data_IF_544406001155
#
_entry.id   IF_544406001155
#
_cell.length_a   1.000
_cell.length_b   1.000
_cell.length_c   1.000
_cell.angle_alpha   90.00
_cell.angle_beta   90.00
_cell.angle_gamma   90.00
#
_symmetry.space_group_name_H-M   'P 1'
#
loop_
_entity.id
_entity.type
_entity.pdbx_description
1 polymer ?
#
# COMPACT_ATOMS: atom_id res chain seq x y z
N UNK A 1 -56.12 -0.86 -40.67
CA UNK A 1 -56.62 -1.44 -40.10
C UNK A 1 -55.40 -2.59 -40.40
N UNK A 2 -55.42 -3.06 -38.81
CA UNK A 2 -54.86 -2.81 -37.44
C UNK A 2 -53.80 -2.80 -37.23
N UNK A 3 -53.02 -1.64 -36.67
CA UNK A 3 -51.84 -1.51 -35.59
C UNK A 3 -51.85 -2.60 -34.68
N UNK A 4 -50.68 -2.66 -34.46
CA UNK A 4 -50.10 -3.17 -32.94
C UNK A 4 -48.84 -2.10 -32.17
N UNK A 5 -48.79 -0.99 -31.85
CA UNK A 5 -47.97 -0.50 -31.04
C UNK A 5 -47.28 -1.40 -29.76
N UNK A 6 -46.11 -1.49 -29.82
CA UNK A 6 -45.52 -1.50 -28.41
C UNK A 6 -44.12 -1.25 -28.39
N UNK A 7 -44.13 0.15 -27.56
CA UNK A 7 -42.43 0.57 -27.26
C UNK A 7 -41.91 -0.17 -26.48
N UNK A 8 -40.72 -0.15 -26.69
CA UNK A 8 -39.99 -0.61 -25.86
C UNK A 8 -38.40 0.94 -26.26
N UNK A 9 -38.36 1.84 -25.57
CA UNK A 9 -37.49 2.66 -25.17
C UNK A 9 -36.03 1.90 -24.52
N UNK A 10 -35.26 1.60 -25.80
CA UNK A 10 -34.05 0.40 -25.14
C UNK A 10 -32.81 1.68 -25.17
N UNK A 11 -33.10 2.07 -23.33
CA UNK A 11 -32.07 2.91 -23.18
C UNK A 11 -30.83 2.29 -23.38
N UNK A 12 -29.67 3.53 -23.68
CA UNK A 12 -28.57 3.08 -24.07
C UNK A 12 -27.18 2.38 -22.93
N UNK A 13 -27.36 1.49 -23.83
CA UNK A 13 -26.10 0.64 -24.14
C UNK A 13 -24.79 1.57 -23.95
N UNK A 14 -24.57 2.17 -22.69
CA UNK A 14 -23.15 2.60 -22.40
C UNK A 14 -22.41 1.51 -21.67
N UNK A 15 -21.16 0.95 -22.70
CA UNK A 15 -20.59 -0.47 -22.65
C UNK A 15 -19.41 0.54 -21.68
N UNK A 16 -19.53 0.50 -20.59
CA UNK A 16 -18.64 1.64 -19.62
C UNK A 16 -17.66 -0.29 -19.06
N UNK A 17 -16.65 0.35 -19.88
CA UNK A 17 -15.65 -0.28 -19.83
C UNK A 17 -15.16 0.21 -18.08
N UNK A 18 -15.17 -0.25 -17.01
CA UNK A 18 -15.02 -0.08 -15.83
C UNK A 18 -13.60 -0.80 -16.12
N UNK A 19 -12.90 -0.31 -16.48
CA UNK A 19 -11.14 -0.72 -15.69
C UNK A 19 -11.70 -0.58 -14.28
N UNK A 20 -11.50 -1.95 -13.71
CA UNK A 20 -11.25 -2.19 -11.84
C UNK A 20 -9.92 -1.97 -12.28
N UNK A 21 -9.05 -0.83 -11.63
CA UNK A 21 -7.77 -0.98 -11.01
C UNK A 21 -7.97 -1.43 -9.64
N UNK A 22 -7.36 -2.47 -9.88
CA UNK A 22 -6.63 -2.78 -8.24
C UNK A 22 -6.35 -2.09 -7.78
N UNK A 23 -6.17 -1.70 -6.88
CA UNK A 23 -5.27 -0.80 -5.98
C UNK A 23 -4.23 -1.40 -5.54
N UNK A 24 -3.16 -1.82 -6.01
CA UNK A 24 -2.07 -2.65 -5.68
C UNK A 24 -1.78 -2.19 -4.29
N UNK A 25 -1.64 -2.52 -3.84
CA UNK A 25 -1.17 -2.32 -1.64
C UNK A 25 0.20 -2.23 -2.39
N UNK A 26 1.03 -1.35 -2.49
CA UNK A 26 2.29 -1.78 -2.41
C UNK A 26 2.72 -2.18 -1.05
N UNK A 27 3.44 -3.40 -0.85
CA UNK A 27 3.95 -4.14 -0.16
C UNK A 27 5.57 -3.85 -0.27
N UNK A 28 6.26 -3.41 -1.16
CA UNK A 28 7.65 -2.86 -0.87
C UNK A 28 7.95 -1.53 -0.25
N UNK A 29 9.05 -2.04 0.49
CA UNK A 29 9.61 -0.94 1.33
C UNK A 29 10.42 0.06 0.80
N UNK A 30 9.76 1.62 0.70
CA UNK A 30 10.85 2.56 0.49
C UNK A 30 12.65 2.91 0.51
N UNK A 31 12.50 2.17 1.61
CA UNK A 31 14.37 1.97 1.95
C UNK A 31 14.82 0.84 1.37
N UNK A 32 14.53 -0.43 2.44
CA UNK A 32 14.94 -1.58 1.75
C UNK A 32 14.78 -2.34 -0.35
N UNK A 33 13.44 -1.70 -0.72
CA UNK A 33 13.03 -1.75 -1.87
C UNK A 33 12.69 -3.69 -1.76
N UNK A 34 12.16 -4.19 -1.06
CA UNK A 34 12.05 -5.17 -0.93
C UNK A 34 10.76 -5.72 -0.20
N UNK A 35 10.00 -6.34 -0.36
CA UNK A 35 8.51 -6.51 0.43
C UNK A 35 8.82 -6.43 1.48
N UNK A 36 8.22 -6.07 2.39
CA UNK A 36 8.19 -5.55 4.22
C UNK A 36 8.05 -6.93 4.68
N UNK A 37 8.58 -7.50 5.97
CA UNK A 37 8.38 -8.43 7.08
C UNK A 37 7.22 -8.11 8.09
N UNK A 38 8.06 -6.58 8.64
CA UNK A 38 7.94 -5.79 9.39
C UNK A 38 7.65 -5.09 9.38
N UNK A 39 5.88 -4.76 8.57
CA UNK A 39 5.76 -2.61 8.84
C UNK A 39 5.43 -2.46 9.37
N UNK A 40 6.24 -0.89 9.29
CA UNK A 40 5.31 -0.18 10.41
C UNK A 40 5.33 1.19 9.91
N UNK A 41 4.08 1.86 10.22
CA UNK A 41 3.54 2.54 9.69
C UNK A 41 4.05 4.05 10.82
N UNK A 42 4.67 5.18 10.02
CA UNK A 42 4.89 6.30 10.95
C UNK A 42 3.15 7.16 11.35
N UNK A 43 2.30 7.28 12.17
CA UNK A 43 1.68 8.29 12.76
C UNK A 43 1.23 9.43 12.28
N UNK A 44 2.37 10.20 11.80
CA UNK A 44 2.70 11.31 11.62
C UNK A 44 2.26 11.58 9.89
N UNK A 45 3.18 10.72 9.16
CA UNK A 45 2.87 11.07 8.09
C UNK A 45 2.58 9.75 6.73
N UNK A 46 1.83 8.91 7.63
CA UNK A 46 1.12 7.60 7.20
C UNK A 46 1.95 6.77 6.37
N UNK A 47 3.09 6.86 6.09
CA UNK A 47 4.29 6.09 5.56
C UNK A 47 4.47 4.59 6.20
N UNK A 48 5.02 3.79 5.23
CA UNK A 48 5.33 2.41 5.67
C UNK A 48 6.37 2.00 5.38
N UNK A 49 7.14 1.69 6.17
CA UNK A 49 8.82 0.70 6.04
C UNK A 49 8.84 -0.66 6.50
N UNK A 50 10.25 -0.91 6.74
CA UNK A 50 10.56 -2.15 7.55
C UNK A 50 10.80 -1.78 8.79
N UNK A 51 10.81 -2.34 9.44
CA UNK A 51 10.78 -2.29 10.97
C UNK A 51 12.38 -1.87 11.32
N UNK A 52 12.82 -3.12 10.58
CA UNK A 52 14.58 -3.23 11.12
C UNK A 52 15.10 -2.09 10.33
N UNK A 53 14.51 -1.63 9.34
CA UNK A 53 15.44 -0.37 8.56
C UNK A 53 15.67 0.78 8.59
N UNK A 54 13.89 1.16 9.34
CA UNK A 54 13.65 2.27 9.90
C UNK A 54 14.26 2.75 11.28
N UNK A 55 14.45 2.05 12.19
CA UNK A 55 15.02 1.86 13.27
C UNK A 55 16.65 2.22 13.11
N UNK A 56 17.31 0.80 12.15
CA UNK A 56 18.81 1.70 11.65
C UNK A 56 18.87 2.68 11.37
N UNK A 57 18.43 3.31 10.70
CA UNK A 57 17.94 4.94 10.12
C UNK A 57 18.28 5.82 11.68
N UNK A 58 16.99 5.73 12.37
CA UNK A 58 16.84 5.92 13.40
C UNK A 58 18.23 6.39 14.54
N UNK A 59 18.87 5.20 14.84
CA UNK A 59 19.51 4.89 15.56
C UNK A 59 20.66 5.64 14.69
N UNK A 60 21.53 5.62 13.76
CA UNK A 60 22.53 6.08 12.93
C UNK A 60 22.52 7.82 12.91
N UNK A 61 20.93 8.09 12.71
CA UNK A 61 20.71 9.63 12.72
C UNK A 61 20.55 10.39 14.04
N UNK A 62 20.33 9.53 15.03
CA UNK A 62 20.79 9.83 16.87
C UNK A 62 22.21 9.71 17.27
N UNK A 63 23.27 9.05 16.58
CA UNK A 63 24.31 9.18 16.74
C UNK A 63 25.06 10.38 16.24
N UNK A 64 24.44 10.48 14.93
CA UNK A 64 24.64 11.74 14.39
C UNK A 64 24.43 13.26 14.85
N UNK A 65 23.38 13.25 15.97
CA UNK A 65 22.87 14.09 16.29
C UNK A 65 22.03 15.04 15.28
N UNK A 66 21.64 14.19 14.51
CA UNK A 66 20.56 14.85 12.90
C UNK A 66 19.47 14.46 13.10
N UNK A 67 17.96 15.28 13.00
CA UNK A 67 16.70 14.51 12.94
C UNK A 67 16.83 13.45 11.44
N UNK A 68 15.92 12.71 11.65
CA UNK A 68 15.30 11.51 10.57
C UNK A 68 14.91 12.12 9.79
N UNK A 69 14.64 12.18 8.64
CA UNK A 69 13.38 12.64 7.81
C UNK A 69 13.06 11.15 7.29
N UNK A 70 11.82 11.83 6.35
CA UNK A 70 11.11 10.76 5.91
C UNK A 70 11.69 9.95 4.66
N UNK A 71 11.85 8.78 4.46
CA UNK A 71 12.36 8.43 3.71
C UNK A 71 11.82 7.75 2.13
N UNK A 72 10.75 8.29 2.80
CA UNK A 72 9.06 8.41 0.75
C UNK A 72 9.97 9.30 0.44
N UNK A 73 10.06 9.00 -0.79
CA UNK A 73 10.71 10.19 -2.33
C UNK A 73 9.11 11.68 -1.84
N UNK A 74 9.46 12.84 -1.94
CA UNK A 74 8.26 13.50 -1.71
C UNK A 74 8.05 13.78 -0.35
N UNK A 75 7.90 12.95 0.50
CA UNK A 75 7.56 13.72 1.96
C UNK A 75 8.25 14.76 2.34
N UNK A 76 7.65 15.51 2.99
CA UNK A 76 8.45 16.41 3.80
C UNK A 76 8.72 16.77 5.33
N UNK A 77 8.24 15.75 5.63
CA UNK A 77 7.80 15.48 7.22
C UNK A 77 9.55 15.04 7.80
N UNK A 78 9.74 15.46 9.01
CA UNK A 78 11.10 15.06 9.25
C UNK A 78 10.53 15.06 10.96
N UNK A 79 11.78 15.08 11.36
CA UNK A 79 12.07 14.17 12.97
C UNK A 79 11.05 13.52 13.35
N UNK A 80 11.40 12.07 12.83
CA UNK A 80 10.77 11.13 12.95
C UNK A 80 11.50 10.15 14.00
N UNK A 81 10.43 9.53 14.97
CA UNK A 81 10.65 9.30 16.43
C UNK A 81 10.31 7.28 16.29
N UNK A 82 10.99 6.77 16.94
CA UNK A 82 10.48 5.25 17.45
C UNK A 82 9.22 5.51 18.13
N UNK A 83 8.83 6.47 18.64
CA UNK A 83 7.43 7.01 19.65
C UNK A 83 6.18 7.35 18.63
N UNK A 84 7.39 7.42 16.81
CA UNK A 84 5.79 8.00 16.15
C UNK A 84 5.73 6.48 15.12
N UNK A 85 6.41 5.32 15.03
CA UNK A 85 6.12 4.08 14.58
C UNK A 85 4.90 2.96 15.18
N UNK A 86 4.16 2.90 14.37
CA UNK A 86 2.94 1.87 14.46
C UNK A 86 3.08 0.34 13.85
N UNK A 87 3.10 -0.85 14.66
CA UNK A 87 3.08 -1.60 13.91
C UNK A 87 1.91 -1.85 12.81
N UNK A 88 1.78 -2.03 11.95
CA UNK A 88 0.77 -2.05 10.82
C UNK A 88 0.10 -4.06 10.27
N UNK A 89 -0.19 -4.54 11.84
CA UNK A 89 -0.65 -5.21 11.81
C UNK A 89 -1.61 -5.99 10.61
N UNK A 90 -2.51 -5.25 10.21
CA UNK A 90 -3.62 -5.27 8.72
C UNK A 90 -1.97 -5.57 7.22
N UNK A 91 -1.72 -4.80 7.25
CA UNK A 91 -0.63 -4.85 6.51
C UNK A 91 0.25 -6.02 6.32
N UNK A 92 0.65 -6.11 7.61
CA UNK A 92 1.49 -7.45 7.83
C UNK A 92 0.68 -8.87 7.79
N UNK A 93 -0.58 -8.77 8.19
CA UNK A 93 -1.83 -10.08 7.59
C UNK A 93 -1.58 -10.24 6.13
N UNK A 94 -1.97 -9.17 5.68
CA UNK A 94 -1.96 -9.07 4.07
C UNK A 94 -0.91 -9.53 2.89
N UNK A 95 0.36 -8.84 3.24
CA UNK A 95 1.55 -9.73 2.63
C UNK A 95 1.81 -11.00 3.25
N UNK A 96 1.51 -11.55 4.25
CA UNK A 96 1.11 -13.01 5.16
C UNK A 96 0.67 -13.70 3.98
N UNK A 97 -0.77 -12.97 4.16
CA UNK A 97 -1.75 -13.82 3.12
C UNK A 97 -1.12 -14.11 1.46
N UNK A 98 -0.55 -13.42 0.89
CA UNK A 98 0.17 -12.97 -0.59
C UNK A 98 0.90 -14.53 -0.77
N UNK A 99 1.90 -14.46 0.42
CA UNK A 99 3.02 -15.36 0.12
C UNK A 99 2.33 -16.33 0.28
N UNK A 100 1.04 -17.38 0.61
CA UNK A 100 0.53 -18.39 0.48
C UNK A 100 -0.16 -18.38 -0.94
N UNK A 101 -0.86 -17.42 -1.26
CA UNK A 101 -1.46 -17.30 -2.79
C UNK A 101 -0.43 -17.63 -4.19
N UNK A 102 0.83 -17.23 -3.54
CA UNK A 102 2.29 -17.03 -5.09
C UNK A 102 2.31 -18.81 -4.90
N UNK A 103 2.87 -19.56 -4.17
CA UNK A 103 2.65 -20.29 -3.99
C UNK A 103 2.25 -21.94 -4.67
N UNK A 104 0.67 -21.14 -4.44
CA UNK A 104 -0.53 -22.29 -5.05
C UNK A 104 -0.25 -22.40 -6.94
N UNK A 105 -0.05 -21.42 -7.17
CA UNK A 105 -0.18 -20.97 -8.66
C UNK A 105 0.89 -21.41 -9.69
N UNK A 106 2.28 -22.06 -8.57
CA UNK A 106 3.19 -23.05 -9.46
C UNK A 106 3.12 -24.04 -9.46
N UNK A 107 2.43 -24.69 -9.30
CA UNK A 107 2.30 -26.39 -9.24
C UNK A 107 1.26 -26.62 -10.26
N UNK A 108 0.99 -26.58 -11.25
CA UNK A 108 0.08 -27.07 -12.34
C UNK A 108 1.00 -26.61 -13.85
#
# INVERSE_FOLDING_TARGET
MESYDRGTDTIEQIDEDIAVTRSQMNFICPITQVTMKKPVRNKVCGHIYEEDAILEIIQTQKQKKKKVRCPKMGCSHVDIKESDLVQDEILKRLIDSQKKQSWSTLDM
#
